data_IF_125209401326
#
_entry.id   IF_125209401326
#
_cell.length_a   1.000
_cell.length_b   1.000
_cell.length_c   1.000
_cell.angle_alpha   90.00
_cell.angle_beta   90.00
_cell.angle_gamma   90.00
#
_symmetry.space_group_name_H-M   'P 1'
#
loop_
_entity.id
_entity.type
_entity.pdbx_description
1 polymer ?
#
# COMPACT_ATOMS: atom_id res chain seq x y z
N UNK A 1 -83.37 -15.57 0.49
CA UNK A 1 -82.98 -14.63 -0.42
C UNK A 1 -81.39 -14.46 -0.58
N UNK A 2 -80.45 -15.32 0.03
CA UNK A 2 -79.08 -15.52 0.43
C UNK A 2 -78.20 -14.82 -0.91
N UNK A 3 -78.01 -13.64 -1.57
CA UNK A 3 -76.23 -13.43 -2.17
C UNK A 3 -75.35 -13.13 -1.42
N UNK A 4 -74.92 -14.32 -1.84
CA UNK A 4 -73.16 -14.44 -1.40
C UNK A 4 -72.16 -13.59 -2.36
N UNK A 5 -71.85 -12.68 -1.98
CA UNK A 5 -70.63 -12.43 -2.50
C UNK A 5 -69.35 -12.51 -2.28
N UNK A 6 -68.80 -13.12 -3.10
CA UNK A 6 -67.26 -13.85 -3.29
C UNK A 6 -66.66 -12.55 -3.40
N UNK A 7 -65.78 -12.19 -2.59
CA UNK A 7 -64.79 -11.23 -2.39
C UNK A 7 -63.10 -12.04 -3.15
N UNK A 8 -62.50 -12.08 -4.35
CA UNK A 8 -61.60 -12.28 -5.14
C UNK A 8 -60.39 -11.94 -4.49
N UNK A 9 -59.70 -12.02 -3.74
CA UNK A 9 -58.63 -11.46 -3.45
C UNK A 9 -57.24 -11.72 -4.17
N UNK A 10 -57.33 -10.72 -5.29
CA UNK A 10 -55.92 -10.86 -6.41
C UNK A 10 -54.97 -10.79 -5.41
N UNK A 11 -53.80 -11.29 -5.36
CA UNK A 11 -52.88 -11.53 -4.73
C UNK A 11 -52.04 -11.25 -5.79
N UNK A 12 -51.51 -10.04 -6.05
CA UNK A 12 -50.16 -9.78 -7.46
C UNK A 12 -49.24 -10.01 -6.43
N UNK A 13 -48.46 -10.76 -6.64
CA UNK A 13 -47.07 -11.30 -6.39
C UNK A 13 -46.42 -10.24 -7.59
N UNK A 14 -45.70 -8.96 -6.61
CA UNK A 14 -44.75 -8.43 -7.52
C UNK A 14 -43.54 -9.23 -6.95
N UNK A 15 -42.75 -9.70 -8.51
CA UNK A 15 -41.48 -10.44 -8.17
C UNK A 15 -40.86 -9.04 -8.53
N UNK A 16 -40.31 -8.37 -7.83
CA UNK A 16 -39.13 -7.66 -7.48
C UNK A 16 -37.96 -8.25 -8.04
N UNK A 17 -37.60 -8.62 -9.71
CA UNK A 17 -36.43 -8.43 -9.69
C UNK A 17 -35.94 -7.70 -9.32
N UNK A 18 -34.82 -7.62 -8.37
CA UNK A 18 -33.51 -7.13 -8.11
C UNK A 18 -32.74 -7.45 -9.36
N UNK A 19 -32.59 -6.74 -10.27
CA UNK A 19 -31.46 -6.64 -11.29
C UNK A 19 -30.28 -6.27 -10.20
N UNK A 20 -29.79 -7.65 -10.30
CA UNK A 20 -28.09 -7.30 -9.67
C UNK A 20 -27.78 -6.61 -10.59
N UNK A 21 -27.52 -4.97 -10.51
CA UNK A 21 -26.49 -4.01 -10.90
C UNK A 21 -25.23 -4.96 -10.65
N UNK A 22 -24.52 -5.64 -11.51
CA UNK A 22 -23.36 -5.55 -11.83
C UNK A 22 -23.10 -4.30 -12.03
N UNK A 23 -22.74 -3.66 -11.51
CA UNK A 23 -21.70 -2.77 -11.37
C UNK A 23 -20.84 -2.81 -12.21
N UNK A 24 -20.58 -2.75 -13.20
CA UNK A 24 -19.44 -2.28 -13.73
C UNK A 24 -18.40 -1.94 -13.23
N UNK A 25 -17.61 -1.58 -12.34
CA UNK A 25 -16.84 -1.18 -11.93
C UNK A 25 -15.59 -0.03 -13.11
N UNK A 26 -16.72 1.05 -13.52
CA UNK A 26 -16.16 1.83 -14.33
C UNK A 26 -14.59 2.60 -14.10
N UNK A 27 -14.18 2.11 -13.59
CA UNK A 27 -12.90 3.53 -13.75
C UNK A 27 -12.80 4.72 -14.76
N UNK A 28 -12.80 5.69 -14.28
CA UNK A 28 -12.18 6.53 -15.43
C UNK A 28 -11.28 6.75 -15.53
N UNK A 29 -10.13 6.65 -14.52
CA UNK A 29 -8.46 7.00 -14.74
C UNK A 29 -7.95 5.45 -13.68
N UNK A 30 -7.10 5.58 -13.78
CA UNK A 30 -5.69 4.52 -13.15
C UNK A 30 -5.89 5.38 -11.62
N UNK A 31 -6.03 6.40 -11.63
CA UNK A 31 -5.84 6.83 -10.10
C UNK A 31 -7.15 6.68 -9.27
N UNK A 32 -8.23 6.71 -9.44
CA UNK A 32 -9.44 5.89 -8.79
C UNK A 32 -9.05 4.76 -8.73
N UNK A 33 -8.91 3.38 -9.79
CA UNK A 33 -8.44 2.58 -9.40
C UNK A 33 -7.38 2.35 -8.38
N UNK A 34 -6.43 2.36 -8.42
CA UNK A 34 -5.31 3.19 -7.36
C UNK A 34 -6.03 3.47 -5.92
N UNK A 35 -7.13 4.51 -5.76
CA UNK A 35 -7.71 4.82 -4.67
C UNK A 35 -8.59 3.27 -4.26
N UNK A 36 -9.38 2.87 -5.04
CA UNK A 36 -10.26 2.06 -4.74
C UNK A 36 -9.05 0.24 -4.51
N UNK A 37 -8.02 -0.25 -4.65
CA UNK A 37 -7.47 -1.03 -4.70
C UNK A 37 -6.64 -0.73 -3.72
N UNK A 38 -5.78 0.16 -3.28
CA UNK A 38 -4.78 0.80 -2.43
C UNK A 38 -4.93 -0.10 -0.38
N UNK A 39 -4.54 -0.26 0.33
CA UNK A 39 -4.62 -0.90 1.22
C UNK A 39 -5.54 0.07 2.40
N UNK A 40 -6.65 -0.44 2.80
CA UNK A 40 -7.40 0.05 3.56
C UNK A 40 -6.92 0.31 5.00
N UNK A 41 -7.54 1.51 5.54
CA UNK A 41 -6.73 1.98 7.07
C UNK A 41 -8.12 0.79 7.73
N UNK A 42 -7.08 0.15 8.20
CA UNK A 42 -7.73 -0.27 9.85
C UNK A 42 -7.79 -0.05 11.25
N UNK A 43 -9.08 0.17 11.44
CA UNK A 43 -9.46 0.68 13.03
C UNK A 43 -9.70 -0.11 13.74
N UNK A 44 -8.83 -0.05 15.38
CA UNK A 44 -9.00 -0.39 16.12
C UNK A 44 -9.37 0.22 17.60
N UNK A 45 -10.15 0.36 18.30
CA UNK A 45 -11.03 1.17 19.30
C UNK A 45 -10.47 0.15 20.93
N UNK A 46 -9.31 0.54 21.27
CA UNK A 46 -8.72 0.60 22.64
C UNK A 46 -9.35 0.93 23.81
N UNK A 47 -10.11 0.21 24.22
CA UNK A 47 -11.12 0.19 25.32
C UNK A 47 -10.74 -0.28 27.07
N UNK A 48 -9.85 -1.09 26.69
CA UNK A 48 -8.87 -1.56 28.06
C UNK A 48 -7.82 -1.97 27.55
N UNK A 49 -6.79 -2.18 28.27
CA UNK A 49 -5.53 -2.45 28.61
C UNK A 49 -5.36 -3.47 28.97
N UNK A 50 -6.01 -4.21 30.22
CA UNK A 50 -6.04 -5.46 30.78
C UNK A 50 -5.03 -6.07 29.96
N UNK A 51 -4.20 -6.91 30.69
CA UNK A 51 -3.59 -8.41 30.25
C UNK A 51 -1.75 -8.01 28.76
N UNK A 52 -1.99 -6.89 28.25
CA UNK A 52 -0.96 -6.32 27.34
C UNK A 52 -1.05 -6.93 25.96
N UNK A 53 -2.26 -7.52 25.28
CA UNK A 53 -2.75 -8.26 24.43
C UNK A 53 -2.41 -7.20 23.44
N UNK A 54 -1.67 -7.75 22.18
CA UNK A 54 -1.34 -6.73 20.92
C UNK A 54 -2.41 -6.74 20.31
N UNK A 55 -2.86 -5.95 20.08
CA UNK A 55 -3.84 -5.82 18.27
C UNK A 55 -3.40 -6.43 17.24
N UNK A 56 -3.81 -7.12 15.94
CA UNK A 56 -3.60 -8.27 14.93
C UNK A 56 -4.33 -7.41 14.30
N UNK A 57 -3.07 -6.58 13.03
CA UNK A 57 -3.88 -6.27 11.81
C UNK A 57 -3.92 -7.47 10.86
N UNK A 58 -5.16 -7.41 9.62
CA UNK A 58 -5.30 -8.37 8.74
C UNK A 58 -4.20 -8.95 8.12
N UNK A 59 -2.94 -8.83 7.79
CA UNK A 59 -2.02 -9.37 7.27
C UNK A 59 -1.28 -9.63 8.62
N UNK A 60 -1.83 -9.62 9.65
CA UNK A 60 -1.06 -10.63 10.75
C UNK A 60 0.09 -9.86 11.50
N UNK A 61 0.22 -8.64 11.33
CA UNK A 61 1.13 -7.43 11.96
C UNK A 61 0.51 -7.87 13.50
N UNK A 62 1.49 -7.59 14.98
CA UNK A 62 0.88 -7.60 16.18
C UNK A 62 1.68 -6.07 16.51
N UNK A 63 0.66 -4.98 16.66
CA UNK A 63 0.90 -4.08 17.84
C UNK A 63 0.87 -4.15 18.81
N UNK A 64 2.00 -3.37 19.59
CA UNK A 64 1.46 -3.93 21.43
C UNK A 64 1.48 -2.11 21.26
N UNK A 65 0.20 -1.70 21.99
CA UNK A 65 -0.40 -0.47 21.96
C UNK A 65 -0.41 -0.03 23.60
N UNK A 66 -0.54 0.92 24.37
CA UNK A 66 -0.99 1.01 25.74
C UNK A 66 -0.56 2.57 26.00
N UNK A 67 -1.75 3.19 26.73
CA UNK A 67 -2.10 4.85 26.22
C UNK A 67 -0.70 5.08 26.98
N UNK A 68 0.09 4.91 27.77
CA UNK A 68 1.08 5.61 28.19
C UNK A 68 2.77 5.77 27.28
N UNK A 69 1.95 5.54 26.01
CA UNK A 69 3.09 5.49 24.87
C UNK A 69 2.88 7.04 24.45
N UNK A 70 1.43 7.60 24.59
CA UNK A 70 1.14 8.22 23.63
C UNK A 70 0.70 9.60 24.24
N UNK A 71 0.86 11.01 23.98
CA UNK A 71 0.36 12.49 24.35
C UNK A 71 -0.38 12.55 23.20
N UNK A 72 -1.41 13.62 23.49
CA UNK A 72 -2.13 14.96 23.20
C UNK A 72 -1.64 15.92 22.72
N UNK A 73 -1.42 15.82 21.34
CA UNK A 73 -0.16 16.94 20.67
C UNK A 73 -0.72 18.19 20.98
N UNK A 74 -2.12 18.39 21.59
CA UNK A 74 -2.41 20.02 21.77
C UNK A 74 -2.51 20.24 23.29
N UNK A 75 -2.76 19.06 24.26
CA UNK A 75 -2.73 19.35 26.00
C UNK A 75 -1.65 18.63 26.36
N UNK A 76 -1.14 18.13 25.80
CA UNK A 76 0.67 17.30 25.99
C UNK A 76 0.10 16.40 27.20
N UNK A 77 -1.29 16.20 27.67
CA UNK A 77 -1.49 15.42 28.73
C UNK A 77 -1.70 13.91 28.56
N UNK A 78 -1.75 13.18 29.34
CA UNK A 78 -1.96 11.38 29.45
C UNK A 78 -3.46 11.31 28.67
N UNK A 79 -2.88 10.53 27.49
CA UNK A 79 -4.10 9.61 26.96
C UNK A 79 -4.84 8.74 28.16
N UNK A 80 -6.04 8.56 28.08
CA UNK A 80 -6.98 8.04 28.54
C UNK A 80 -7.35 6.74 27.67
N UNK A 81 -8.11 5.44 28.08
CA UNK A 81 -8.64 5.05 27.32
C UNK A 81 -10.15 5.55 27.00
N UNK A 82 -11.16 5.45 26.08
CA UNK A 82 -11.10 4.72 24.34
C UNK A 82 -10.29 5.96 23.56
N UNK A 83 -9.50 5.07 22.87
CA UNK A 83 -8.42 5.92 21.90
C UNK A 83 -9.05 4.93 20.28
N UNK A 84 -8.22 5.03 19.49
CA UNK A 84 -8.22 4.44 18.66
C UNK A 84 -6.41 4.25 17.58
N UNK A 85 -6.13 3.37 17.21
CA UNK A 85 -5.35 2.87 16.48
C UNK A 85 -5.51 2.68 15.20
N UNK A 86 -4.92 3.37 14.11
CA UNK A 86 -4.89 2.96 12.60
C UNK A 86 -3.94 2.16 12.33
N UNK A 87 -4.46 1.50 11.35
CA UNK A 87 -2.90 0.42 10.60
C UNK A 87 -3.53 0.14 9.39
N UNK A 88 -2.28 0.76 8.66
CA UNK A 88 -1.84 0.52 7.17
C UNK A 88 -1.19 -0.98 7.42
N UNK A 89 -1.20 -1.81 6.67
CA UNK A 89 -0.09 -3.10 6.06
C UNK A 89 0.38 -3.15 4.91
N UNK A 90 1.69 -3.69 4.78
CA UNK A 90 2.15 -3.62 3.04
C UNK A 90 3.21 -4.24 3.15
N UNK A 91 3.20 -5.73 2.67
CA UNK A 91 3.70 -6.92 2.66
C UNK A 91 4.21 -7.49 1.69
N UNK A 92 3.75 -6.54 0.13
CA UNK A 92 4.09 -7.34 -1.35
C UNK A 92 4.26 -6.01 -1.98
N UNK A 93 4.69 -6.95 -3.42
CA UNK A 93 4.92 -5.49 -4.31
C UNK A 93 4.27 -5.14 -4.36
N UNK A 94 2.73 -5.86 -4.86
CA UNK A 94 1.72 -5.93 -5.23
C UNK A 94 0.81 -4.31 -4.47
N UNK A 95 1.08 -4.14 -3.27
CA UNK A 95 0.85 -3.31 -2.38
C UNK A 95 1.51 -2.03 -2.38
N UNK A 96 3.25 -2.23 -2.78
CA UNK A 96 3.96 -0.89 -3.06
C UNK A 96 3.22 -0.25 -4.45
N UNK A 97 2.89 -0.87 -5.23
CA UNK A 97 2.41 -0.68 -6.53
C UNK A 97 1.26 0.07 -6.17
N UNK A 98 0.09 -0.65 -5.82
CA UNK A 98 -0.91 0.04 -5.76
C UNK A 98 -1.16 1.39 -4.72
N UNK A 99 -0.33 1.30 -3.56
CA UNK A 99 0.20 2.54 -2.98
C UNK A 99 0.72 3.83 -3.49
N UNK A 100 1.22 3.41 -4.36
CA UNK A 100 2.17 3.99 -5.38
C UNK A 100 3.55 4.43 -4.66
N UNK A 101 3.65 3.80 -3.65
CA UNK A 101 5.23 3.77 -3.39
C UNK A 101 6.56 3.50 -3.81
N UNK A 102 7.38 4.82 -4.14
CA UNK A 102 8.83 4.66 -4.76
C UNK A 102 9.71 4.02 -3.67
N UNK A 103 10.51 3.37 -3.41
CA UNK A 103 11.69 2.70 -2.74
C UNK A 103 13.25 3.32 -3.16
N UNK A 104 12.88 4.30 -4.19
CA UNK A 104 13.82 4.98 -3.83
C UNK A 104 14.34 5.96 -3.26
N UNK A 105 15.44 5.75 -2.25
CA UNK A 105 16.11 7.02 -0.94
C UNK A 105 17.52 7.25 -1.70
N UNK A 106 17.61 8.40 -1.38
CA UNK A 106 18.94 9.30 -1.47
C UNK A 106 20.57 8.84 -1.40
N UNK A 107 20.75 8.69 -2.60
CA UNK A 107 21.79 7.38 -3.54
C UNK A 107 21.65 6.27 -3.32
N UNK A 108 20.28 5.62 -3.35
CA UNK A 108 20.58 4.19 -3.72
C UNK A 108 19.33 3.80 -3.74
N UNK A 109 18.56 2.39 -3.45
CA UNK A 109 17.09 1.69 -3.47
C UNK A 109 16.99 1.07 -2.27
N UNK A 110 16.07 1.04 -2.04
CA UNK A 110 15.52 0.27 -0.62
C UNK A 110 15.12 -1.26 -1.08
N UNK A 111 15.49 -2.23 -0.57
CA UNK A 111 15.28 -3.59 -0.60
C UNK A 111 14.08 -3.76 0.47
N UNK A 112 13.03 -3.80 -0.13
CA UNK A 112 11.54 -3.95 0.96
C UNK A 112 11.78 -5.06 1.97
N UNK A 113 11.00 -5.10 2.83
CA UNK A 113 10.87 -6.54 4.12
C UNK A 113 9.24 -6.15 3.97
N UNK A 114 8.90 -5.09 4.86
CA UNK A 114 7.36 -4.56 5.25
C UNK A 114 6.95 -2.73 5.56
N UNK A 115 5.68 -2.41 4.87
CA UNK A 115 5.78 -1.53 5.33
C UNK A 115 4.46 -0.75 6.38
N UNK A 116 4.61 -0.08 6.90
CA UNK A 116 3.62 0.03 7.87
C UNK A 116 3.01 1.60 7.85
N UNK A 117 1.64 2.02 8.05
CA UNK A 117 1.57 3.17 8.51
C UNK A 117 0.50 3.04 9.28
N UNK A 118 0.91 3.28 10.22
CA UNK A 118 0.08 3.97 11.62
C UNK A 118 -0.09 5.39 12.36
N UNK A 119 -1.04 5.11 12.86
CA UNK A 119 -1.90 6.41 13.84
C UNK A 119 -2.37 6.10 14.35
N UNK A 120 -2.02 6.90 16.03
CA UNK A 120 -3.43 7.17 16.98
C UNK A 120 -4.37 8.26 16.98
N UNK A 121 -5.61 8.26 17.11
CA UNK A 121 -6.45 9.03 17.19
C UNK A 121 -7.40 9.25 19.02
N UNK A 122 -7.56 10.32 19.36
CA UNK A 122 -8.75 10.17 20.53
C UNK A 122 -9.29 11.39 20.41
N UNK A 123 -10.74 10.87 20.48
CA UNK A 123 -11.92 12.16 19.86
C UNK A 123 -11.32 12.95 18.72
N UNK A 124 -10.97 12.57 17.78
CA UNK A 124 -10.70 12.93 16.40
C UNK A 124 -10.10 13.67 16.41
N UNK A 125 -8.70 13.66 17.34
CA UNK A 125 -7.67 14.39 17.69
C UNK A 125 -6.38 13.50 17.20
N UNK A 126 -5.24 13.75 16.74
CA UNK A 126 -4.43 13.02 16.26
C UNK A 126 -3.33 13.04 17.69
N UNK A 127 -2.99 11.84 17.98
CA UNK A 127 -1.43 11.31 19.18
C UNK A 127 -0.77 11.78 18.23
N UNK A 128 0.48 11.59 19.29
CA UNK A 128 1.92 11.31 19.34
C UNK A 128 2.61 10.66 19.95
N UNK A 129 3.81 9.83 19.60
CA UNK A 129 4.28 9.10 21.10
C UNK A 129 5.31 9.86 21.48
N UNK A 130 5.18 9.92 23.16
CA UNK A 130 6.42 10.90 23.74
C UNK A 130 7.67 10.12 23.06
N UNK A 131 8.23 11.37 23.23
CA UNK A 131 10.24 11.32 23.22
C UNK A 131 10.84 9.93 23.79
N UNK A 132 11.11 9.31 23.03
CA UNK A 132 11.91 8.32 23.50
C UNK A 132 11.16 6.66 24.11
N UNK A 133 9.52 7.02 23.33
CA UNK A 133 8.80 5.95 23.63
C UNK A 133 8.65 5.54 21.81
N UNK A 134 9.03 3.77 22.22
CA UNK A 134 8.48 3.34 21.29
C UNK A 134 7.27 2.33 21.12
N UNK A 135 6.78 2.58 19.93
CA UNK A 135 5.42 1.15 20.08
C UNK A 135 6.34 0.12 18.80
N UNK A 136 5.99 -1.01 19.78
CA UNK A 136 6.53 -2.50 19.30
C UNK A 136 5.39 -2.83 18.13
N UNK A 137 6.05 -3.45 16.49
CA UNK A 137 5.70 -4.39 16.07
C UNK A 137 5.86 -5.53 15.74
N UNK A 138 5.44 -6.77 15.72
CA UNK A 138 5.61 -7.61 15.21
C UNK A 138 5.70 -8.07 13.54
N UNK A 139 6.53 -7.68 12.60
CA UNK A 139 5.87 -8.11 10.98
C UNK A 139 5.65 -9.09 10.84
N UNK A 140 4.44 -9.96 10.19
CA UNK A 140 4.33 -10.71 9.97
C UNK A 140 5.00 -11.18 8.21
N UNK A 141 5.80 -11.43 8.23
CA UNK A 141 7.18 -12.10 7.16
C UNK A 141 7.80 -12.95 7.44
N UNK A 142 8.73 -13.37 5.91
CA UNK A 142 9.51 -14.23 6.70
C UNK A 142 10.68 -13.06 6.91
N UNK A 143 11.67 -13.76 7.90
CA UNK A 143 13.18 -13.04 7.84
C UNK A 143 13.77 -13.76 7.17
N UNK A 144 14.57 -12.32 6.61
CA UNK A 144 15.56 -12.29 5.30
C UNK A 144 17.04 -12.69 5.85
N UNK A 145 17.90 -12.90 5.07
CA UNK A 145 19.45 -13.15 5.78
C UNK A 145 20.10 -11.64 6.16
N UNK A 146 19.62 -10.52 6.38
CA UNK A 146 19.61 -9.23 6.89
C UNK A 146 18.92 -8.78 7.34
N UNK A 147 19.46 -7.36 8.43
CA UNK A 147 18.66 -6.97 9.31
C UNK A 147 18.36 -5.69 8.68
N UNK A 148 17.18 -5.33 8.45
CA UNK A 148 16.23 -4.43 7.25
C UNK A 148 16.89 -3.06 8.74
N UNK A 149 16.99 -1.48 8.26
CA UNK A 149 16.84 -0.54 8.91
C UNK A 149 15.40 0.11 8.51
N UNK A 150 14.84 1.57 9.37
CA UNK A 150 13.66 1.95 9.56
C UNK A 150 13.96 3.25 8.87
N UNK A 151 13.03 3.34 7.51
CA UNK A 151 12.67 4.43 7.08
C UNK A 151 11.51 4.97 7.42
N UNK A 152 11.72 6.74 7.67
CA UNK A 152 10.26 7.39 7.73
C UNK A 152 9.55 8.00 6.34
N UNK A 153 8.36 7.81 6.31
CA UNK A 153 8.16 8.46 4.70
C UNK A 153 6.88 9.34 5.59
N UNK A 154 6.94 10.25 6.34
CA UNK A 154 5.78 11.34 6.81
C UNK A 154 4.39 10.66 7.36
N UNK A 155 3.77 11.38 8.27
CA UNK A 155 2.48 11.07 8.76
C UNK A 155 0.81 11.33 7.76
N UNK A 156 1.40 11.83 6.77
CA UNK A 156 -0.40 11.46 6.12
C UNK A 156 -0.62 10.35 5.33
N UNK A 157 -1.36 10.02 5.02
CA UNK A 157 -1.93 8.74 4.41
C UNK A 157 -1.12 8.38 2.96
N UNK A 158 -1.40 9.34 2.44
CA UNK A 158 -1.23 9.57 1.01
C UNK A 158 0.50 9.50 0.95
N UNK A 159 1.37 8.20 0.08
CA UNK A 159 2.75 7.86 0.78
C UNK A 159 3.23 9.37 0.55
N UNK A 160 4.51 9.77 0.99
CA UNK A 160 5.35 10.61 0.97
C UNK A 160 6.61 10.01 -0.60
N UNK A 161 6.81 11.17 -1.29
CA UNK A 161 7.62 10.42 -2.37
C UNK A 161 9.24 10.62 -1.86
N UNK A 162 9.40 10.76 -0.64
CA UNK A 162 10.72 10.75 -0.35
C UNK A 162 11.00 9.95 1.20
N UNK A 163 11.56 8.65 1.05
CA UNK A 163 12.16 8.05 2.64
C UNK A 163 13.59 8.81 3.11
N UNK A 164 12.87 8.98 4.73
CA UNK A 164 14.25 9.75 5.32
C UNK A 164 14.57 8.46 5.91
N UNK A 165 16.17 8.54 6.71
CA UNK A 165 16.37 7.37 7.80
C UNK A 165 15.89 7.97 8.90
N UNK A 166 15.13 6.98 9.98
CA UNK A 166 14.57 7.41 11.03
C UNK A 166 15.46 8.02 11.58
N UNK A 167 14.91 9.06 12.22
CA UNK A 167 16.11 10.23 13.35
C UNK A 167 16.01 10.17 14.38
N UNK A 168 15.02 9.28 15.11
CA UNK A 168 14.47 9.64 16.37
C UNK A 168 14.42 7.81 17.12
N UNK A 169 15.51 6.89 16.33
CA UNK A 169 15.85 5.52 17.09
C UNK A 169 14.85 4.81 16.80
N UNK A 170 13.88 4.76 15.64
CA UNK A 170 12.97 3.70 15.61
C UNK A 170 14.66 2.74 14.55
N UNK A 171 14.04 1.31 15.57
CA UNK A 171 15.04 -0.04 15.09
C UNK A 171 14.06 -1.21 14.18
N UNK A 172 14.84 -2.22 13.81
CA UNK A 172 14.03 -3.35 13.58
C UNK A 172 15.43 -4.28 14.38
N UNK A 173 14.91 -5.31 15.12
CA UNK A 173 15.51 -6.64 15.30
C UNK A 173 15.27 -7.64 14.99
N UNK A 174 15.76 -8.92 15.20
CA UNK A 174 15.48 -10.59 14.84
C UNK A 174 15.11 -10.89 16.44
N UNK A 175 13.81 -11.51 16.59
CA UNK A 175 13.63 -12.62 17.85
C UNK A 175 12.69 -13.12 17.59
N UNK A 176 13.32 -14.57 17.88
CA UNK A 176 12.61 -16.10 17.56
C UNK A 176 11.73 -16.08 16.32
N UNK A 177 12.58 -15.73 15.04
CA UNK A 177 12.55 -16.08 13.68
C UNK A 177 11.19 -14.61 13.35
N UNK A 178 11.05 -13.56 14.04
CA UNK A 178 10.20 -12.43 13.61
C UNK A 178 10.89 -11.15 13.65
N UNK A 179 10.37 -10.61 13.13
CA UNK A 179 11.00 -9.26 12.70
C UNK A 179 10.01 -8.18 13.83
N UNK A 180 11.23 -7.51 15.02
CA UNK A 180 10.46 -6.79 15.77
C UNK A 180 10.68 -5.03 15.33
N UNK A 181 10.00 -4.34 15.27
CA UNK A 181 10.04 -3.51 14.70
C UNK A 181 9.50 -2.09 15.51
N UNK A 182 10.96 -1.78 16.73
CA UNK A 182 10.37 -0.47 16.96
C UNK A 182 10.19 0.91 16.71
N UNK A 183 9.37 1.48 16.74
CA UNK A 183 8.38 2.74 16.21
C UNK A 183 8.77 3.94 16.99
N UNK A 184 9.18 5.08 16.36
CA UNK A 184 9.58 6.27 17.25
C UNK A 184 8.65 6.88 16.83
N UNK A 185 8.18 7.08 15.31
CA UNK A 185 7.23 7.91 15.29
C UNK A 185 6.11 7.33 14.30
N UNK A 186 4.91 7.83 14.43
CA UNK A 186 3.95 7.12 14.15
C UNK A 186 4.18 7.91 12.64
N UNK A 187 3.06 6.89 11.88
CA UNK A 187 3.18 7.75 10.32
C UNK A 187 3.56 6.35 9.23
N UNK A 188 4.07 6.95 8.49
CA UNK A 188 4.70 5.75 7.32
C UNK A 188 5.98 5.43 7.67
N UNK A 189 6.33 3.94 7.80
CA UNK A 189 7.22 3.20 8.35
C UNK A 189 8.06 2.36 7.43
N UNK A 190 8.77 2.02 6.82
CA UNK A 190 9.34 1.24 6.46
C UNK A 190 10.53 0.47 6.61
N UNK A 191 10.26 -0.97 6.81
CA UNK A 191 10.96 -2.02 7.03
C UNK A 191 12.29 -1.98 6.11
N UNK A 192 13.80 -1.42 5.74
CA UNK A 192 14.35 -1.71 3.63
C UNK A 192 15.61 -2.59 4.39
N UNK A 193 16.10 -3.21 3.68
CA UNK A 193 17.80 -2.80 3.51
C UNK A 193 18.19 -1.72 2.39
N UNK A 194 19.39 -0.62 2.61
CA UNK A 194 19.70 0.02 1.93
C UNK A 194 20.42 -0.57 0.95
N UNK A 195 20.31 -0.55 -0.34
CA UNK A 195 21.36 -0.67 -1.48
C UNK A 195 21.81 0.28 -1.93
N UNK A 196 22.97 -0.05 -2.18
CA UNK A 196 24.52 1.29 -2.30
C UNK A 196 23.83 1.12 -3.70
N UNK A 197 24.40 2.62 -4.12
CA UNK A 197 24.48 3.12 -5.75
C UNK A 197 25.22 2.29 -6.55
N UNK A 198 24.03 1.29 -7.69
CA UNK A 198 24.92 0.56 -8.87
C UNK A 198 24.62 1.88 -9.41
N UNK A 199 25.53 2.11 -10.49
CA UNK A 199 24.89 2.69 -11.86
C UNK A 199 23.72 2.80 -11.90
N UNK A 200 23.01 4.24 -12.22
CA UNK A 200 21.47 4.18 -12.68
C UNK A 200 21.10 4.72 -14.15
N UNK A 201 20.28 4.58 -14.59
CA UNK A 201 19.75 4.55 -15.77
C UNK A 201 18.54 5.06 -15.93
N UNK A 202 17.93 5.92 -17.48
CA UNK A 202 16.66 6.15 -17.66
C UNK A 202 16.13 5.12 -18.40
N UNK A 203 15.04 4.69 -18.50
CA UNK A 203 14.10 4.32 -19.47
C UNK A 203 13.29 4.98 -19.96
N UNK A 204 13.08 4.99 -21.03
CA UNK A 204 12.37 5.48 -22.06
C UNK A 204 11.49 4.70 -22.76
N UNK A 205 9.77 5.16 -22.80
CA UNK A 205 8.66 4.59 -23.30
C UNK A 205 8.09 5.41 -24.44
N UNK A 206 8.10 4.10 -25.33
CA UNK A 206 7.21 4.59 -26.19
C UNK A 206 5.95 4.29 -26.70
N UNK A 207 4.49 4.78 -26.69
CA UNK A 207 3.34 4.02 -26.97
C UNK A 207 2.72 4.55 -28.42
N UNK A 208 1.92 3.74 -29.24
CA UNK A 208 1.28 4.32 -30.55
C UNK A 208 0.05 4.10 -30.07
N UNK A 209 -0.84 5.33 -29.71
CA UNK A 209 -2.42 4.97 -29.22
C UNK A 209 -3.38 6.31 -28.84
N UNK A 210 -4.51 6.55 -28.97
CA UNK A 210 -5.11 7.58 -28.67
C UNK A 210 -5.83 7.34 -27.22
N UNK A 211 -5.77 8.31 -26.23
CA UNK A 211 -6.90 7.65 -25.08
C UNK A 211 -6.03 7.09 -24.07
N UNK A 212 -4.66 6.84 -23.85
CA UNK A 212 -4.17 6.72 -23.44
C UNK A 212 -3.17 7.52 -21.98
N UNK A 213 -4.64 8.53 -21.44
CA UNK A 213 -3.82 9.79 -21.01
C UNK A 213 -3.26 8.88 -19.74
N UNK A 214 -2.33 9.39 -18.78
CA UNK A 214 -2.47 9.15 -17.30
C UNK A 214 -1.94 7.37 -17.14
N UNK A 215 -1.00 7.25 -17.83
CA UNK A 215 -0.18 5.79 -17.52
C UNK A 215 0.73 6.13 -16.45
N UNK A 216 0.04 4.94 -15.80
CA UNK A 216 0.87 4.58 -14.82
C UNK A 216 2.46 3.81 -14.74
N UNK A 217 3.70 4.29 -14.81
CA UNK A 217 4.69 3.52 -15.41
C UNK A 217 5.80 3.04 -13.53
N UNK A 218 6.06 1.76 -13.63
CA UNK A 218 6.88 1.37 -12.71
C UNK A 218 8.07 0.54 -13.17
N UNK A 219 8.98 0.39 -11.99
CA UNK A 219 10.18 -0.81 -12.38
C UNK A 219 10.31 -1.62 -11.45
N UNK A 220 10.05 -2.79 -11.15
CA UNK A 220 10.24 -3.44 -9.80
C UNK A 220 11.77 -4.47 -10.50
N UNK A 221 12.42 -4.01 -9.49
CA UNK A 221 13.91 -4.90 -9.35
C UNK A 221 13.91 -6.26 -8.64
N UNK A 222 14.10 -7.12 -9.70
CA UNK A 222 13.22 -8.75 -9.56
C UNK A 222 14.00 -9.09 -7.50
N UNK A 223 15.15 -9.14 -7.28
CA UNK A 223 15.36 -9.64 -6.40
C UNK A 223 16.12 -8.95 -4.86
N UNK A 224 15.62 -7.58 -4.99
CA UNK A 224 15.72 -6.63 -4.51
C UNK A 224 14.45 -6.15 -4.12
N UNK A 225 13.05 -7.02 -3.95
CA UNK A 225 12.16 -6.12 -4.05
C UNK A 225 11.71 -4.72 -3.87
N UNK A 226 12.89 -3.91 -4.97
CA UNK A 226 12.60 -2.56 -4.50
C UNK A 226 11.51 -1.99 -6.02
N UNK A 227 10.82 -1.19 -5.65
CA UNK A 227 9.57 -0.54 -6.85
C UNK A 227 10.25 0.95 -7.07
N UNK A 228 10.36 1.07 -8.43
CA UNK A 228 10.45 2.75 -8.96
C UNK A 228 9.63 3.18 -9.34
N UNK A 229 8.82 4.20 -9.21
CA UNK A 229 8.17 4.63 -10.13
C UNK A 229 8.17 6.08 -10.65
N UNK A 230 7.70 5.46 -11.63
CA UNK A 230 7.86 6.37 -13.20
C UNK A 230 7.67 7.89 -13.53
N UNK A 231 7.78 8.87 -13.86
CA UNK A 231 7.03 9.53 -14.69
C UNK A 231 6.17 9.70 -15.52
N UNK A 232 5.81 10.56 -16.33
CA UNK A 232 4.88 10.27 -17.97
C UNK A 232 5.36 9.56 -18.49
N UNK A 233 6.27 9.61 -19.20
CA UNK A 233 7.07 8.65 -20.63
C UNK A 233 8.19 8.22 -19.81
N UNK A 234 8.86 7.86 -18.54
CA UNK A 234 10.11 7.95 -18.38
C UNK A 234 10.19 6.78 -17.22
N UNK A 235 11.37 6.05 -16.43
CA UNK A 235 11.42 5.58 -15.35
C UNK A 235 13.19 5.97 -15.24
N UNK A 236 13.03 7.45 -14.27
CA UNK A 236 14.53 7.14 -14.08
C UNK A 236 15.17 6.79 -12.75
N UNK A 237 16.29 6.74 -12.73
CA UNK A 237 17.03 6.00 -11.35
C UNK A 237 16.76 4.40 -11.37
N UNK A 238 16.95 3.46 -12.57
CA UNK A 238 16.94 2.40 -12.21
C UNK A 238 18.23 2.01 -12.25
N UNK A 239 18.79 0.99 -11.47
CA UNK A 239 19.48 0.35 -11.58
C UNK A 239 20.24 -0.35 -12.77
N UNK A 240 21.27 -0.48 -12.92
CA UNK A 240 22.32 -0.90 -14.30
C UNK A 240 22.71 -2.14 -14.16
N UNK A 241 22.60 -3.06 -14.76
CA UNK A 241 23.35 -4.51 -14.56
C UNK A 241 22.51 -5.27 -13.65
N UNK A 242 21.06 -4.85 -13.32
CA UNK A 242 20.28 -5.94 -12.71
C UNK A 242 19.21 -6.33 -13.09
N UNK A 243 18.36 -6.95 -13.32
CA UNK A 243 17.05 -7.79 -13.74
C UNK A 243 16.05 -6.97 -13.43
N UNK A 244 14.87 -6.24 -14.26
CA UNK A 244 14.14 -5.64 -14.00
C UNK A 244 13.05 -5.84 -14.48
N UNK A 245 11.99 -5.61 -13.93
CA UNK A 245 10.78 -5.96 -14.97
C UNK A 245 9.92 -4.80 -14.88
N UNK A 246 9.47 -3.96 -16.24
CA UNK A 246 9.08 -3.00 -16.44
C UNK A 246 7.54 -3.28 -16.38
N UNK A 247 7.01 -2.78 -15.46
CA UNK A 247 5.44 -2.56 -15.70
C UNK A 247 4.73 -0.84 -16.58
N UNK A 248 3.45 -0.78 -16.76
CA UNK A 248 2.86 0.02 -17.77
C UNK A 248 1.49 -0.23 -17.64
N UNK A 249 0.80 0.36 -16.79
CA UNK A 249 -0.99 0.32 -16.83
C UNK A 249 -1.62 1.76 -16.69
N UNK A 250 -2.88 1.61 -17.75
CA UNK A 250 -3.42 2.83 -18.03
C UNK A 250 -5.10 2.21 -18.53
N UNK A 251 -5.80 3.08 -18.48
CA UNK A 251 -7.09 2.80 -18.59
C UNK A 251 -7.71 3.62 -19.83
N UNK A 252 -8.17 2.63 -20.85
CA UNK A 252 -8.49 3.31 -22.15
C UNK A 252 -10.03 4.26 -22.23
N UNK A 253 -10.20 4.53 -23.57
CA UNK A 253 -11.59 5.41 -23.77
C UNK A 253 -12.83 4.52 -23.48
N UNK A 254 -12.22 2.88 -23.31
CA UNK A 254 -13.31 2.19 -23.09
C UNK A 254 -13.66 1.63 -21.97
N UNK A 255 -12.83 2.25 -21.10
CA UNK A 255 -12.34 1.99 -19.80
C UNK A 255 -12.28 0.26 -19.50
N UNK A 256 -11.19 0.16 -20.50
CA UNK A 256 -10.90 -1.05 -20.78
C UNK A 256 -9.18 -0.96 -19.68
N UNK A 257 -8.67 -2.16 -19.12
CA UNK A 257 -7.31 -1.58 -18.39
C UNK A 257 -6.58 -2.31 -20.21
N UNK A 258 -5.38 -1.27 -19.72
CA UNK A 258 -4.27 -1.48 -20.53
C UNK A 258 -3.21 -2.10 -19.58
N UNK A 259 -2.32 -3.14 -20.02
CA UNK A 259 -1.45 -3.75 -19.44
C UNK A 259 0.05 -3.96 -19.94
N UNK A 260 1.26 -3.52 -19.69
CA UNK A 260 2.28 -4.34 -20.30
C UNK A 260 3.35 -4.59 -19.01
N UNK A 261 4.06 -5.81 -19.63
CA UNK A 261 4.64 -6.10 -18.37
C UNK A 261 6.05 -6.90 -19.59
N UNK A 262 7.28 -6.31 -19.22
CA UNK A 262 8.52 -6.68 -20.05
C UNK A 262 9.82 -6.63 -18.98
N UNK A 263 10.34 -7.74 -18.88
CA UNK A 263 11.69 -8.17 -17.81
C UNK A 263 12.55 -7.54 -18.85
N UNK A 264 13.81 -7.11 -18.21
CA UNK A 264 14.94 -6.49 -18.88
C UNK A 264 16.43 -6.43 -18.05
N UNK A 265 17.05 -7.04 -18.83
CA UNK A 265 18.46 -5.89 -18.22
C UNK A 265 18.82 -4.41 -19.04
N UNK A 266 19.07 -3.21 -17.35
CA UNK A 266 19.33 -2.46 -18.04
C UNK A 266 20.41 -2.10 -18.16
N UNK A 267 21.33 -1.94 -18.96
CA UNK A 267 22.84 -1.69 -19.25
C UNK A 267 22.84 -0.15 -19.68
N UNK A 268 21.92 0.55 -19.62
CA UNK A 268 22.02 2.29 -20.19
C UNK A 268 20.69 2.69 -20.55
N UNK A 269 20.53 3.93 -21.45
CA UNK A 269 19.76 4.52 -22.06
C UNK A 269 19.01 3.62 -23.12
N UNK A 270 17.59 3.50 -22.17
CA UNK A 270 17.01 2.16 -23.15
C UNK A 270 15.44 2.68 -23.61
N UNK A 271 15.20 2.92 -24.72
CA UNK A 271 14.10 3.45 -25.33
C UNK A 271 13.15 1.56 -25.27
N UNK A 272 12.05 1.74 -24.98
CA UNK A 272 10.75 0.51 -24.44
C UNK A 272 9.67 0.51 -25.77
N UNK A 273 9.06 0.05 -26.35
CA UNK A 273 7.82 0.27 -26.92
C UNK A 273 7.07 -0.77 -26.38
N UNK A 274 5.87 0.08 -26.02
CA UNK A 274 4.98 -0.32 -24.97
C UNK A 274 4.27 -1.06 -26.05
N UNK A 275 3.25 -1.88 -26.15
CA UNK A 275 2.65 -2.87 -26.34
C UNK A 275 1.52 -3.48 -25.22
N UNK A 276 0.42 -2.49 -25.55
CA UNK A 276 -0.49 -3.29 -24.39
C UNK A 276 -1.27 -4.32 -24.43
N UNK A 277 -1.94 -5.27 -23.31
CA UNK A 277 -2.76 -6.38 -23.43
C UNK A 277 -4.00 -5.84 -22.95
N UNK A 278 -5.39 -6.08 -22.99
CA UNK A 278 -6.05 -5.51 -22.10
C UNK A 278 -6.30 -6.51 -21.43
N UNK A 279 -6.62 -6.66 -20.36
CA UNK A 279 -7.31 -7.31 -19.11
C UNK A 279 -8.58 -6.61 -18.60
N UNK A 280 -9.37 -7.79 -17.89
CA UNK A 280 -10.18 -7.15 -16.72
C UNK A 280 -9.28 -6.97 -15.41
N UNK A 281 -10.17 -6.58 -14.41
CA UNK A 281 -9.41 -5.76 -13.01
C UNK A 281 -8.84 -6.92 -12.28
N UNK A 282 -9.71 -8.44 -12.42
CA UNK A 282 -9.03 -9.62 -11.63
C UNK A 282 -8.28 -9.36 -12.56
N UNK A 283 -8.05 -9.72 -13.57
CA UNK A 283 -6.77 -10.20 -14.32
C UNK A 283 -5.22 -8.79 -14.15
N UNK A 284 -5.59 -8.31 -14.13
CA UNK A 284 -4.65 -6.95 -13.59
C UNK A 284 -4.65 -7.68 -12.08
N UNK A 285 -4.75 -7.66 -11.10
CA UNK A 285 -4.94 -7.79 -9.90
C UNK A 285 -4.12 -9.04 -9.87
N UNK A 286 -4.09 -10.36 -10.41
CA UNK A 286 -3.49 -11.69 -10.89
C UNK A 286 -1.95 -11.24 -11.15
N UNK A 287 -1.81 -10.65 -12.61
CA UNK A 287 -0.81 -10.19 -12.50
C UNK A 287 0.59 -9.35 -11.60
N UNK A 288 -0.15 -8.20 -11.20
CA UNK A 288 0.44 -7.84 -10.03
C UNK A 288 0.95 -8.57 -8.63
N UNK A 289 0.17 -9.46 -8.44
CA UNK A 289 0.10 -10.80 -7.56
C UNK A 289 1.71 -11.49 -8.00
N UNK A 290 1.65 -11.56 -9.20
CA UNK A 290 2.43 -12.41 -9.89
C UNK A 290 3.88 -11.99 -9.57
N UNK A 291 4.21 -10.59 -9.14
CA UNK A 291 4.85 -9.70 -9.17
C UNK A 291 6.30 -10.46 -8.11
N UNK A 292 5.35 -10.96 -6.92
CA UNK A 292 5.77 -11.63 -5.55
C UNK A 292 6.38 -12.68 -5.65
#
# INVERSE_FOLDING_TARGET
MNKWSIFLISISFLFSCSKDRITTDEFQSMDEFFEEEQAEVQEFVITNEDGNQPIVGKFGTKLFVHSSLFEDTTSRGAVEVPYTIQLIELYTVKDLILQKMNSNYTGGGLDYVAGLWVSAKKDDQYLKLIDGKFLLANLNTEVRPFVPTVYYGGNQIKPWSAWLASANGSSVGINNEVYEMNLADLGWNLAARFQALAPRTIIKFNYQGKGLENIQLFAFVNNERQVIKGGVMEIQSVPVNRPVTLIAMAIDQNNDFRFFRKGILATGITDIKIEFETLTREQLLLQLTALD
#
